data_IF_963793670706
#
_entry.id   IF_963793670706
#
_cell.length_a   1.000
_cell.length_b   1.000
_cell.length_c   1.000
_cell.angle_alpha   90.00
_cell.angle_beta   90.00
_cell.angle_gamma   90.00
#
_symmetry.space_group_name_H-M   'P 1'
#
loop_
_entity.id
_entity.type
_entity.pdbx_description
1 polymer ?
#
# COMPACT_ATOMS: atom_id res chain seq x y z
N UNK A 1 -6.73 9.96 27.95
CA UNK A 1 -8.04 10.06 27.73
C UNK A 1 -7.43 11.10 26.94
N UNK A 2 -6.64 11.77 27.00
CA UNK A 2 -5.79 12.87 26.26
C UNK A 2 -5.09 12.63 25.03
N UNK A 3 -4.73 11.20 25.08
CA UNK A 3 -3.99 10.64 23.96
C UNK A 3 -4.53 10.32 22.65
N UNK A 4 -6.03 9.64 23.03
CA UNK A 4 -6.50 9.36 21.67
C UNK A 4 -7.35 10.95 20.21
N UNK A 5 -6.86 11.65 21.47
CA UNK A 5 -7.32 12.76 20.47
C UNK A 5 -6.69 14.18 20.07
N UNK A 6 -5.35 14.03 20.67
CA UNK A 6 -4.24 14.57 20.33
C UNK A 6 -3.53 14.61 19.44
N UNK A 7 -2.85 15.32 19.12
CA UNK A 7 -2.06 14.91 17.32
C UNK A 7 -0.81 13.98 18.09
N UNK A 8 -0.02 13.40 17.43
CA UNK A 8 1.15 12.68 17.92
C UNK A 8 2.53 13.60 17.79
N UNK A 9 2.48 14.83 16.99
CA UNK A 9 3.22 15.40 17.38
C UNK A 9 3.66 16.88 18.41
N UNK A 10 2.15 16.89 18.96
CA UNK A 10 1.74 17.21 20.12
C UNK A 10 1.94 16.76 21.53
N UNK A 11 1.81 15.16 21.27
CA UNK A 11 1.80 14.47 22.76
C UNK A 11 3.94 13.82 22.54
N UNK A 12 4.19 14.04 21.37
CA UNK A 12 5.71 13.58 21.44
C UNK A 12 6.48 14.97 21.19
N UNK A 13 5.82 16.17 21.33
CA UNK A 13 6.76 17.19 21.40
C UNK A 13 7.81 17.23 19.91
N UNK A 14 7.18 16.91 18.55
CA UNK A 14 7.75 16.90 17.66
C UNK A 14 7.83 18.09 17.05
N UNK A 15 8.91 18.44 15.85
CA UNK A 15 8.20 19.63 15.01
C UNK A 15 7.04 18.81 13.88
N UNK A 16 6.30 20.03 13.48
CA UNK A 16 4.54 19.29 12.69
C UNK A 16 5.52 18.73 11.10
N UNK A 17 6.09 19.17 11.08
CA UNK A 17 7.08 18.13 9.74
C UNK A 17 7.73 16.53 10.02
N UNK A 18 7.64 15.88 11.63
CA UNK A 18 7.37 14.98 11.63
C UNK A 18 6.91 13.66 11.32
N UNK A 19 7.26 12.96 10.49
CA UNK A 19 6.54 11.65 9.90
C UNK A 19 6.31 12.14 8.60
N UNK A 20 6.58 13.50 8.16
CA UNK A 20 5.48 14.20 6.65
C UNK A 20 5.18 13.40 5.78
N UNK A 21 6.48 12.03 5.10
CA UNK A 21 6.32 11.46 4.09
C UNK A 21 5.59 10.47 4.71
N UNK A 22 5.53 9.70 5.38
CA UNK A 22 4.71 8.66 5.96
C UNK A 22 3.05 9.03 5.98
N UNK A 23 2.74 10.32 6.68
CA UNK A 23 1.21 10.94 5.90
C UNK A 23 0.82 10.98 5.17
N UNK A 24 1.86 11.36 4.08
CA UNK A 24 1.64 11.11 2.86
C UNK A 24 1.04 9.88 2.30
N UNK A 25 1.85 8.92 2.51
CA UNK A 25 2.05 7.74 2.28
C UNK A 25 0.25 7.09 2.50
N UNK A 26 -0.42 7.53 3.84
CA UNK A 26 -1.85 7.43 4.59
C UNK A 26 -2.40 7.94 3.70
N UNK A 27 -2.24 9.02 3.02
CA UNK A 27 -3.24 9.67 2.58
C UNK A 27 -3.40 8.66 0.86
N UNK A 28 -2.22 8.41 0.30
CA UNK A 28 -2.55 7.67 -0.91
C UNK A 28 -3.16 6.53 -0.42
N UNK A 29 -2.47 5.66 0.63
CA UNK A 29 -2.89 3.97 0.96
C UNK A 29 -4.60 4.42 0.97
N UNK A 30 -5.05 5.68 1.91
CA UNK A 30 -6.63 5.91 1.90
C UNK A 30 -7.54 6.23 0.81
N UNK A 31 -6.65 6.98 -0.25
CA UNK A 31 -7.23 7.01 -1.79
C UNK A 31 -7.16 6.07 -2.41
N UNK A 32 -6.28 4.73 -2.31
CA UNK A 32 -6.18 3.49 -3.23
C UNK A 32 -6.90 2.60 -2.55
N UNK A 33 -7.66 2.85 -1.31
CA UNK A 33 -8.99 1.98 -0.57
C UNK A 33 -9.71 2.40 -1.23
N UNK A 34 -9.92 3.72 -1.26
CA UNK A 34 -11.39 4.81 -1.41
C UNK A 34 -11.80 3.74 -2.83
N UNK A 35 -10.61 4.76 -4.18
CA UNK A 35 -10.82 4.02 -5.23
C UNK A 35 -11.49 2.73 -5.19
N UNK A 36 -10.95 1.92 -5.31
CA UNK A 36 -10.94 0.32 -5.03
C UNK A 36 -12.79 0.07 -4.34
N UNK A 37 -13.14 0.64 -3.07
CA UNK A 37 -14.23 0.80 -2.53
C UNK A 37 -15.13 1.57 -3.65
N UNK A 38 -15.05 2.09 -4.38
CA UNK A 38 -15.98 3.09 -5.27
C UNK A 38 -15.88 1.84 -6.59
N UNK A 39 -15.00 1.33 -6.96
CA UNK A 39 -15.06 0.81 -8.60
C UNK A 39 -15.77 -0.63 -7.65
N UNK A 40 -15.44 -1.34 -6.58
CA UNK A 40 -16.12 -2.69 -6.24
C UNK A 40 -18.33 -1.85 -6.39
N UNK A 41 -18.08 -1.20 -5.89
CA UNK A 41 -19.55 -0.43 -5.87
C UNK A 41 -20.43 0.11 -7.42
N UNK A 42 -19.17 -0.15 -8.45
CA UNK A 42 -19.55 0.40 -9.57
C UNK A 42 -20.21 -0.86 -10.50
N UNK A 43 -19.20 -1.69 -10.40
CA UNK A 43 -18.59 -3.04 -10.96
C UNK A 43 -20.13 -3.94 -10.70
N UNK A 44 -20.50 -3.64 -9.34
CA UNK A 44 -21.59 -4.43 -8.50
C UNK A 44 -22.81 -4.30 -9.63
N UNK A 45 -23.26 -3.16 -10.42
CA UNK A 45 -24.28 -3.25 -11.26
C UNK A 45 -24.22 -4.00 -12.70
N UNK A 46 -23.07 -4.38 -12.37
CA UNK A 46 -22.87 -5.23 -13.88
C UNK A 46 -22.97 -6.71 -14.04
N UNK A 47 -23.64 -6.94 -14.80
CA UNK A 47 -24.12 -8.53 -14.65
C UNK A 47 -22.69 -9.42 -15.79
N UNK A 48 -22.60 -10.44 -14.37
CA UNK A 48 -21.55 -11.20 -14.61
C UNK A 48 -20.01 -10.68 -14.38
N UNK A 49 -19.57 -9.96 -13.67
CA UNK A 49 -18.71 -9.37 -13.56
C UNK A 49 -17.92 -9.98 -11.55
N UNK A 50 -18.26 -10.85 -11.14
CA UNK A 50 -18.17 -10.86 -9.81
C UNK A 50 -16.41 -11.16 -9.54
N UNK A 51 -15.91 -11.70 -10.27
CA UNK A 51 -14.17 -11.72 -10.20
C UNK A 51 -13.99 -10.10 -10.60
N UNK A 52 -14.01 -9.35 -11.02
CA UNK A 52 -13.53 -8.01 -11.11
C UNK A 52 -14.08 -7.31 -9.59
N UNK A 53 -15.69 -7.76 -9.23
CA UNK A 53 -16.04 -7.44 -8.20
C UNK A 53 -15.14 -7.73 -7.03
N UNK A 54 -14.96 -8.65 -6.62
CA UNK A 54 -13.65 -10.00 -5.93
C UNK A 54 -12.69 -8.99 -5.78
N UNK A 55 -11.76 -9.05 -7.06
CA UNK A 55 -10.67 -7.88 -7.65
C UNK A 55 -10.50 -6.99 -6.68
N UNK A 56 -11.68 -5.67 -7.10
CA UNK A 56 -11.75 -4.39 -6.07
C UNK A 56 -11.91 -4.49 -4.46
N UNK A 57 -12.68 -5.25 -4.47
CA UNK A 57 -12.92 -5.85 -2.80
C UNK A 57 -12.13 -6.15 -2.32
N UNK A 58 -11.56 -7.18 -2.60
CA UNK A 58 -10.16 -7.63 -1.77
C UNK A 58 -9.09 -6.36 -2.13
N UNK A 59 -8.69 -5.78 -3.33
CA UNK A 59 -7.70 -5.07 -3.41
C UNK A 59 -8.14 -3.54 -2.28
N UNK A 60 -9.14 -3.16 -2.29
CA UNK A 60 -9.59 -2.35 -1.25
C UNK A 60 -9.29 -2.65 0.38
N UNK A 61 -9.98 -3.84 1.49
CA UNK A 61 -9.31 -3.89 2.08
C UNK A 61 -8.03 -4.48 2.03
N UNK A 62 -7.38 -4.98 1.68
CA UNK A 62 -5.90 -5.11 1.65
C UNK A 62 -5.01 -3.85 1.52
N UNK A 63 -5.65 -2.93 0.62
CA UNK A 63 -4.81 -1.68 0.50
C UNK A 63 -5.46 -0.59 1.75
N UNK A 64 -6.33 -0.89 2.69
CA UNK A 64 -6.64 -0.21 3.80
C UNK A 64 -5.60 -0.97 4.76
N UNK A 65 -5.86 -2.20 4.71
CA UNK A 65 -4.99 -3.06 5.93
C UNK A 65 -2.92 -2.65 6.05
N UNK A 66 -3.01 -2.51 4.97
CA UNK A 66 -1.42 -1.68 5.08
C UNK A 66 -1.07 -0.86 5.19
N UNK A 67 -2.23 0.05 4.75
CA UNK A 67 -2.29 2.25 5.31
C UNK A 67 -2.69 1.59 7.31
N UNK A 68 -3.42 1.17 7.70
CA UNK A 68 -3.68 0.63 8.69
C UNK A 68 -2.44 0.31 9.58
N UNK A 69 -1.90 -0.39 9.37
CA UNK A 69 -0.44 -0.81 9.52
C UNK A 69 0.55 -0.14 9.48
N UNK A 70 0.98 0.87 8.49
CA UNK A 70 1.22 1.99 8.37
C UNK A 70 1.44 3.35 9.53
N UNK A 71 -0.09 3.41 9.38
CA UNK A 71 -0.52 4.19 10.54
C UNK A 71 0.11 4.08 12.05
N UNK A 72 -0.62 2.97 12.29
CA UNK A 72 -0.13 2.61 13.90
C UNK A 72 0.89 1.78 14.14
N UNK A 73 2.08 1.45 13.02
CA UNK A 73 3.27 0.47 13.01
C UNK A 73 3.53 -0.49 13.61
N UNK A 74 1.69 -1.12 13.00
CA UNK A 74 1.58 -2.26 13.41
C UNK A 74 2.62 -3.30 13.74
N UNK A 75 2.85 -3.86 12.47
CA UNK A 75 4.33 -4.61 12.39
C UNK A 75 5.88 -4.52 13.05
N UNK A 76 5.92 -2.96 13.15
CA UNK A 76 7.29 -2.45 13.72
C UNK A 76 7.19 -2.92 15.25
N UNK A 77 6.34 -2.06 15.45
CA UNK A 77 5.80 -1.45 16.95
C UNK A 77 4.97 -2.67 17.94
N UNK A 78 3.86 -2.21 17.08
CA UNK A 78 2.65 -3.13 18.12
C UNK A 78 2.22 -4.37 18.63
N UNK A 79 2.94 -5.22 16.92
CA UNK A 79 2.77 -6.68 17.16
C UNK A 79 3.92 -7.38 17.72
N UNK A 80 5.49 -6.74 17.19
CA UNK A 80 6.32 -6.87 18.30
C UNK A 80 6.52 -6.63 20.00
N UNK A 81 5.30 -6.07 20.16
CA UNK A 81 5.48 -5.88 21.59
C UNK A 81 4.40 -6.85 22.09
N UNK A 82 3.56 -8.18 21.70
CA UNK A 82 3.16 -8.81 21.73
C UNK A 82 3.37 -10.40 21.95
N UNK A 83 5.15 -9.59 21.28
CA UNK A 83 5.55 -11.19 21.13
C UNK A 83 5.30 -11.83 19.47
N UNK A 84 4.80 -11.21 18.42
CA UNK A 84 4.72 -11.69 17.42
C UNK A 84 6.22 -10.93 16.59
N UNK A 85 6.90 -11.70 16.34
CA UNK A 85 8.20 -10.74 15.77
C UNK A 85 7.64 -10.09 14.07
N UNK A 86 8.15 -8.66 13.96
CA UNK A 86 8.41 -7.99 12.51
C UNK A 86 8.28 -9.47 11.43
N UNK A 87 9.19 -10.06 11.27
CA UNK A 87 9.40 -10.91 10.25
C UNK A 87 8.18 -11.36 9.53
N UNK A 88 7.13 -11.59 10.79
CA UNK A 88 6.51 -12.93 10.57
C UNK A 88 5.13 -11.94 10.15
N UNK A 89 4.80 -10.81 10.40
CA UNK A 89 3.75 -10.08 9.62
C UNK A 89 4.15 -9.62 8.56
N UNK A 90 5.87 -9.32 8.17
CA UNK A 90 5.89 -8.92 6.79
C UNK A 90 5.33 -10.16 6.08
N UNK A 91 6.01 -11.27 6.63
CA UNK A 91 6.04 -12.56 5.69
C UNK A 91 4.69 -12.81 5.14
N UNK A 92 3.66 -12.29 6.36
CA UNK A 92 1.77 -12.69 6.10
C UNK A 92 1.53 -11.79 5.07
N UNK A 93 2.32 -10.59 5.04
CA UNK A 93 1.90 -9.68 4.01
C UNK A 93 2.17 -9.55 2.50
N UNK A 94 3.20 -9.94 2.43
CA UNK A 94 3.93 -10.71 1.34
C UNK A 94 3.45 -12.24 0.53
N UNK A 95 3.18 -13.48 1.40
CA UNK A 95 2.15 -14.13 1.21
C UNK A 95 0.89 -14.20 0.46
N UNK A 96 0.18 -12.71 1.21
CA UNK A 96 -0.97 -12.46 1.16
C UNK A 96 -0.75 -12.14 -0.20
N UNK A 97 0.12 -10.90 -0.35
CA UNK A 97 -0.02 -10.27 -1.89
C UNK A 97 0.26 -11.45 -3.27
N UNK A 98 1.23 -12.58 -3.04
CA UNK A 98 1.55 -13.71 -3.67
C UNK A 98 0.00 -14.30 -4.10
N UNK A 99 -0.77 -14.45 -2.84
CA UNK A 99 -1.99 -15.19 -3.03
C UNK A 99 -2.86 -14.44 -3.70
N UNK A 100 -3.40 -13.01 -4.07
CA UNK A 100 -3.52 -12.41 -4.32
C UNK A 100 -2.82 -12.12 -5.58
N UNK A 101 -2.07 -11.95 -6.12
CA UNK A 101 -1.35 -11.98 -7.57
C UNK A 101 -1.77 -13.02 -8.18
N UNK A 102 -1.70 -14.54 -7.51
CA UNK A 102 -2.10 -15.69 -8.30
C UNK A 102 -3.84 -15.66 -8.47
N UNK A 103 -4.66 -15.54 -7.73
CA UNK A 103 -5.88 -15.19 -7.82
C UNK A 103 -6.89 -14.77 -8.50
N UNK A 104 -5.84 -13.36 -8.88
CA UNK A 104 -6.46 -12.24 -9.80
C UNK A 104 -5.60 -12.24 -11.22
N UNK A 105 -4.78 -13.06 -11.23
CA UNK A 105 -3.49 -13.00 -12.29
C UNK A 105 -4.98 -12.77 -13.25
N UNK A 106 -5.63 -13.65 -13.80
CA UNK A 106 -6.29 -13.23 -15.04
C UNK A 106 -7.28 -12.15 -15.16
N UNK A 107 -7.42 -11.02 -14.07
CA UNK A 107 -8.12 -9.67 -13.92
C UNK A 107 -6.60 -8.82 -14.40
N UNK A 108 -5.88 -8.94 -13.69
CA UNK A 108 -4.66 -8.23 -13.51
C UNK A 108 -4.06 -8.32 -15.41
N UNK A 109 -3.85 -9.23 -16.32
CA UNK A 109 -3.70 -9.00 -17.45
C UNK A 109 -4.25 -8.38 -17.83
N UNK A 110 -5.79 -7.99 -17.99
CA UNK A 110 -6.82 -7.47 -18.73
C UNK A 110 -6.35 -5.47 -18.35
N UNK A 111 -5.22 -5.48 -17.18
CA UNK A 111 -5.46 -4.13 -16.76
C UNK A 111 -3.96 -4.12 -17.18
N UNK A 112 -3.49 -2.66 -17.48
CA UNK A 112 -2.09 -1.91 -17.39
C UNK A 112 -1.09 -2.83 -16.32
N UNK A 113 -1.02 -3.84 -16.62
CA UNK A 113 -0.12 -4.61 -15.27
C UNK A 113 1.22 -4.37 -15.32
N UNK A 114 2.02 -3.29 -15.96
CA UNK A 114 3.17 -2.32 -15.89
C UNK A 114 3.00 -1.67 -14.81
N UNK A 115 1.87 -1.19 -14.81
CA UNK A 115 1.93 -0.30 -13.78
C UNK A 115 2.17 -0.68 -12.36
N UNK A 116 1.27 -2.31 -12.24
CA UNK A 116 1.48 -2.87 -11.01
C UNK A 116 2.96 -3.67 -10.54
N UNK A 117 3.80 -3.59 -11.68
CA UNK A 117 5.53 -3.59 -11.55
C UNK A 117 6.08 -2.89 -10.86
N UNK A 118 5.72 -1.41 -11.22
CA UNK A 118 6.64 -0.24 -10.61
C UNK A 118 6.30 -0.18 -8.91
N UNK A 119 5.13 -0.62 -8.34
CA UNK A 119 4.80 -0.57 -6.89
C UNK A 119 5.77 -1.83 -6.34
N UNK A 120 5.34 -2.54 -6.68
CA UNK A 120 6.07 -3.94 -6.01
C UNK A 120 7.64 -4.14 -6.27
N UNK A 121 8.27 -3.26 -7.51
CA UNK A 121 9.22 -3.19 -7.30
C UNK A 121 9.73 -2.15 -5.94
N UNK A 122 9.25 -0.81 -6.31
CA UNK A 122 9.65 -0.28 -5.55
C UNK A 122 9.85 -0.44 -3.76
N UNK A 123 8.77 -1.26 -3.32
CA UNK A 123 8.30 -2.29 -2.07
C UNK A 123 9.50 -2.91 -1.74
N UNK A 124 9.51 -3.85 -3.08
CA UNK A 124 11.33 -4.78 -2.92
C UNK A 124 12.40 -4.10 -2.67
N UNK A 125 12.54 -3.10 -3.21
CA UNK A 125 13.39 -2.19 -2.81
C UNK A 125 13.54 -1.85 -2.01
N UNK A 126 12.59 -1.12 -1.24
CA UNK A 126 12.52 -0.67 0.55
C UNK A 126 13.19 -1.54 1.54
N UNK A 127 11.82 -2.83 1.03
CA UNK A 127 12.58 -3.98 2.10
C UNK A 127 13.78 -4.57 1.73
N UNK A 128 14.33 -4.14 0.53
CA UNK A 128 15.97 -4.81 0.53
C UNK A 128 17.02 -3.92 1.13
N UNK A 129 16.51 -2.21 0.75
CA UNK A 129 17.40 -1.23 1.63
C UNK A 129 17.23 -1.68 3.12
N UNK A 130 16.12 -1.80 3.53
CA UNK A 130 16.17 -2.32 5.33
C UNK A 130 16.65 -3.63 5.57
N UNK A 131 16.60 -4.71 4.96
CA UNK A 131 17.54 -5.75 5.26
C UNK A 131 19.11 -5.41 4.90
N UNK A 132 19.57 -5.09 4.03
CA UNK A 132 21.05 -5.14 3.89
C UNK A 132 21.66 -3.94 4.45
N UNK A 133 20.98 -3.02 4.84
CA UNK A 133 20.50 -2.14 6.33
C UNK A 133 21.36 -2.67 7.78
N UNK A 134 20.14 -3.42 8.09
CA UNK A 134 20.69 -4.13 9.20
C UNK A 134 21.60 -5.70 8.95
N UNK A 135 21.83 -6.39 7.95
CA UNK A 135 23.28 -7.22 7.63
C UNK A 135 24.15 -6.46 7.68
N UNK A 136 24.60 -5.30 6.99
CA UNK A 136 25.80 -4.06 6.16
C UNK A 136 25.61 -3.05 6.51
N UNK A 137 26.05 -2.73 8.33
CA UNK A 137 25.89 -1.28 8.77
C UNK A 137 26.36 -0.69 7.68
N UNK A 138 28.02 -0.83 7.51
CA UNK A 138 28.66 0.05 6.78
C UNK A 138 28.73 -0.31 5.37
N UNK A 139 28.06 -0.34 4.92
CA UNK A 139 27.53 -0.70 3.20
C UNK A 139 27.58 0.18 2.46
N UNK A 140 26.61 1.31 3.15
CA UNK A 140 26.37 2.41 2.64
C UNK A 140 27.33 3.53 2.91
N UNK A 141 28.40 3.41 3.79
CA UNK A 141 28.91 4.35 4.17
C UNK A 141 28.53 5.83 4.33
N UNK A 142 27.36 6.11 4.83
CA UNK A 142 26.22 6.99 4.87
C UNK A 142 25.77 7.33 6.01
N UNK A 143 25.48 8.60 6.25
CA UNK A 143 24.91 8.73 8.17
C UNK A 143 23.27 7.78 7.67
N UNK A 144 22.82 7.64 8.76
CA UNK A 144 21.48 6.86 9.32
C UNK A 144 20.54 8.17 8.34
N UNK A 145 20.84 8.80 8.72
CA UNK A 145 19.38 10.13 8.02
C UNK A 145 18.96 9.75 6.48
N UNK A 146 19.94 9.46 5.70
CA UNK A 146 20.17 9.16 4.25
C UNK A 146 19.58 7.87 4.04
N UNK A 147 19.58 7.18 4.71
CA UNK A 147 19.25 5.52 4.71
C UNK A 147 18.30 5.24 5.03
N UNK A 148 17.33 6.29 6.09
CA UNK A 148 16.52 6.22 6.22
C UNK A 148 14.95 7.17 4.76
N UNK A 149 15.67 7.92 4.90
CA UNK A 149 14.98 9.09 3.70
C UNK A 149 15.27 8.28 2.49
N UNK A 150 16.07 7.40 2.09
CA UNK A 150 15.81 6.35 1.05
C UNK A 150 15.21 4.91 0.80
N UNK A 151 14.86 4.43 2.23
CA UNK A 151 13.85 3.25 2.71
C UNK A 151 12.55 4.28 2.67
N UNK A 152 11.98 4.91 3.01
CA UNK A 152 11.00 6.02 3.36
C UNK A 152 10.43 6.17 2.00
N UNK A 153 11.30 6.57 1.46
CA UNK A 153 11.33 7.84 -0.19
C UNK A 153 10.93 6.55 -1.14
N UNK A 154 11.62 5.82 -1.11
CA UNK A 154 11.15 4.05 -2.10
C UNK A 154 10.19 3.60 -1.73
N UNK A 155 9.56 3.56 -0.34
CA UNK A 155 8.27 2.96 0.35
C UNK A 155 7.54 4.20 -0.61
N UNK A 156 7.17 5.20 -0.73
CA UNK A 156 6.13 6.33 -0.50
C UNK A 156 5.93 6.00 -2.78
N UNK A 157 7.27 6.15 -3.56
CA UNK A 157 7.13 6.05 -4.63
C UNK A 157 6.52 4.38 -4.68
N UNK A 158 6.31 3.65 -4.14
CA UNK A 158 5.76 2.06 -3.66
C UNK A 158 4.38 2.14 -4.10
N UNK A 159 3.85 3.31 -2.74
CA UNK A 159 2.43 3.75 -2.20
C UNK A 159 1.95 4.56 -3.48
N UNK A 160 2.35 5.45 -4.14
CA UNK A 160 1.94 6.52 -4.72
C UNK A 160 2.02 5.72 -6.27
N UNK A 161 2.94 4.83 -6.76
CA UNK A 161 2.48 3.70 -7.98
C UNK A 161 1.30 2.98 -7.88
N UNK A 162 1.38 2.70 -6.41
CA UNK A 162 0.02 1.62 -6.15
C UNK A 162 -1.47 2.16 -6.48
N UNK A 163 -1.19 3.34 -6.30
CA UNK A 163 -2.78 4.40 -6.11
C UNK A 163 -2.80 4.59 -7.45
N UNK A 164 -2.22 4.81 -8.73
CA UNK A 164 -1.86 5.72 -10.04
C UNK A 164 -2.41 3.80 -10.42
N UNK A 165 -1.89 2.97 -10.23
CA UNK A 165 -2.54 1.39 -10.41
C UNK A 165 -4.07 1.35 -10.76
N UNK A 166 -4.27 1.53 -9.11
CA UNK A 166 -5.39 1.39 -8.92
C UNK A 166 -6.74 2.65 -9.86
N UNK A 167 -6.20 3.86 -9.52
CA UNK A 167 -6.88 4.89 -10.57
C UNK A 167 -6.97 4.46 -11.64
N UNK A 168 -6.00 4.15 -12.31
CA UNK A 168 -6.53 3.32 -13.99
C UNK A 168 -7.23 2.19 -13.95
N UNK A 169 -7.32 1.61 -13.00
CA UNK A 169 -8.27 0.13 -13.04
C UNK A 169 -9.68 0.58 -13.12
N UNK A 170 -9.61 1.23 -12.08
CA UNK A 170 -11.34 1.84 -11.82
C UNK A 170 -11.24 2.70 -13.19
N UNK A 171 -10.78 3.73 -13.98
CA UNK A 171 -10.84 4.55 -14.97
C UNK A 171 -11.68 3.37 -16.15
N UNK A 172 -10.53 2.55 -16.18
CA UNK A 172 -10.42 1.35 -17.55
C UNK A 172 -12.02 0.88 -17.85
N UNK A 173 -11.87 0.25 -16.13
CA UNK A 173 -13.49 -0.03 -16.00
C UNK A 173 -14.59 0.83 -16.07
N UNK A 174 -14.45 1.78 -15.69
CA UNK A 174 -15.77 2.90 -16.03
C UNK A 174 -15.90 3.21 -17.59
N UNK A 175 -15.33 3.11 -18.62
CA UNK A 175 -14.84 4.01 -19.46
C UNK A 175 -15.20 2.70 -20.77
N UNK A 176 -14.79 1.50 -20.23
CA UNK A 176 -15.40 0.24 -20.95
C UNK A 176 -16.83 -0.06 -20.86
N UNK A 177 -17.36 0.47 -19.82
CA UNK A 177 -18.79 0.01 -19.48
C UNK A 177 -19.61 1.44 -19.82
N UNK A 178 -19.37 2.48 -19.90
CA UNK A 178 -19.80 3.42 -20.96
C UNK A 178 -20.06 3.50 -22.50
N UNK A 179 -18.81 2.54 -22.76
CA UNK A 179 -19.00 2.43 -24.48
C UNK A 179 -20.03 1.21 -25.03
N UNK A 180 -20.05 0.03 -23.85
CA UNK A 180 -21.23 -0.74 -23.86
C UNK A 180 -22.82 -0.20 -24.03
N UNK A 181 -22.73 0.86 -23.44
CA UNK A 181 -24.12 1.62 -24.12
C UNK A 181 -24.78 3.03 -24.75
N UNK A 182 -23.53 3.48 -24.75
CA UNK A 182 -23.40 4.01 -26.59
C UNK A 182 -23.25 3.47 -27.93
N UNK A 183 -24.40 3.55 -28.10
CA UNK A 183 -24.68 3.28 -29.53
C UNK A 183 -24.27 3.58 -30.54
#
# INVERSE_FOLDING_TARGET
>A
MGHLSRDLSVIAKLPAHAGLLSQIGIFFWSGASGICLLSYKVVSNFTGSDRVKQFFLISAIFTLMLGIDDAFLLHEDMFPAIGIPEKFVLLSYVLFLCFYLVKFIRVILQTEYLLLVTPLFFFGLSIFIDLLSRLRPDFFGIHDDIRLLLEDGTKLVGIVSWFIYFLHCGEHLIVRHLRKYNF
#
